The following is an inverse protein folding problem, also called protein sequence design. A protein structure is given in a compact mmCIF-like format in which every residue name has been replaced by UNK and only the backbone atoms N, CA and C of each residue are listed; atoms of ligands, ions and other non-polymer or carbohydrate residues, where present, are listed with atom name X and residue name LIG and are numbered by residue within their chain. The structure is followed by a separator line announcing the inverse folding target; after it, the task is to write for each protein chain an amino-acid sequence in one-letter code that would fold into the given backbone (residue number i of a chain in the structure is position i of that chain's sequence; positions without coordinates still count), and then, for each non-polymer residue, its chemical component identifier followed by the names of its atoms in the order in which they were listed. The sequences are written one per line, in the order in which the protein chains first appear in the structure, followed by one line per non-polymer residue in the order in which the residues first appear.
data_IF_651653283057
#
_entry.id   IF_651653283057
#
_cell.length_a   1.000
_cell.length_b   1.000
_cell.length_c   1.000
_cell.angle_alpha   90.00
_cell.angle_beta   90.00
_cell.angle_gamma   90.00
#
_symmetry.space_group_name_H-M   'P 1'
#
loop_
_entity.id
_entity.type
_entity.pdbx_description
1 polymer ?
#
# COMPACT_ATOMS: atom_id res chain seq x y z
N UNK A 1 -20.37 -11.77 -7.42
CA UNK A 1 -19.86 -11.33 -8.14
C UNK A 1 -18.65 -11.52 -8.73
N UNK A 2 -17.86 -11.71 -9.61
CA UNK A 2 -16.73 -12.17 -9.88
C UNK A 2 -15.60 -11.18 -8.92
N UNK A 3 -16.01 -9.74 -9.76
CA UNK A 3 -14.52 -8.70 -8.79
C UNK A 3 -14.78 -8.68 -7.77
N UNK A 4 -15.71 -9.43 -7.32
CA UNK A 4 -15.86 -8.81 -4.81
C UNK A 4 -14.79 -10.15 -5.07
N UNK A 5 -14.51 -11.04 -5.54
CA UNK A 5 -13.75 -12.46 -5.29
C UNK A 5 -12.25 -12.06 -5.48
N UNK A 6 -11.89 -11.71 -6.42
CA UNK A 6 -10.79 -11.21 -6.99
C UNK A 6 -10.38 -9.76 -6.03
N UNK A 7 -11.49 -9.01 -5.81
CA UNK A 7 -10.86 -7.94 -4.75
C UNK A 7 -10.83 -8.85 -3.27
N UNK A 8 -11.52 -9.68 -2.80
CA UNK A 8 -11.05 -10.78 -1.45
C UNK A 8 -9.67 -11.57 -1.60
N UNK A 9 -9.43 -12.22 -2.89
CA UNK A 9 -8.09 -12.38 -2.98
C UNK A 9 -7.41 -11.73 -3.02
N UNK A 10 -7.25 -10.34 -3.30
CA UNK A 10 -5.95 -9.28 -3.45
C UNK A 10 -5.54 -8.90 -1.76
N UNK A 11 -6.91 -8.60 -1.41
CA UNK A 11 -7.03 -8.11 0.38
C UNK A 11 -6.13 -8.81 0.74
N UNK A 12 -6.49 -10.72 0.84
CA UNK A 12 -5.88 -11.77 1.17
C UNK A 12 -4.45 -11.56 1.08
N UNK A 13 -3.97 -11.52 0.11
CA UNK A 13 -2.43 -11.50 -0.35
C UNK A 13 -1.80 -10.18 0.30
N UNK A 14 -2.39 -9.07 0.19
CA UNK A 14 -1.87 -8.05 1.05
C UNK A 14 -2.06 -8.14 2.50
N UNK A 15 -2.81 -8.65 2.78
CA UNK A 15 -2.89 -9.01 4.34
C UNK A 15 -1.98 -10.00 4.98
N UNK A 16 -1.42 -11.40 4.09
CA UNK A 16 -0.29 -11.87 4.71
C UNK A 16 1.13 -11.54 3.60
N UNK A 17 0.90 -10.22 2.84
CA UNK A 17 2.18 -9.60 2.54
C UNK A 17 3.13 -10.55 1.79
N UNK A 18 1.92 -11.26 0.77
CA UNK A 18 2.10 -11.89 -0.19
C UNK A 18 2.38 -11.36 -1.82
N UNK A 19 3.42 -11.75 -2.42
CA UNK A 19 3.50 -11.05 -3.92
C UNK A 19 2.30 -11.88 -4.58
N UNK A 20 1.63 -10.81 -5.11
CA UNK A 20 0.61 -11.03 -6.27
C UNK A 20 1.29 -11.73 -7.13
N UNK A 21 2.19 -11.64 -7.76
CA UNK A 21 2.68 -12.12 -9.11
C UNK A 21 4.16 -12.73 -8.73
N UNK A 22 4.40 -13.23 -10.00
CA UNK A 22 6.04 -14.09 -9.96
C UNK A 22 6.54 -13.61 -11.35
N UNK A 23 7.26 -14.63 -11.81
CA UNK A 23 8.01 -14.30 -13.30
C UNK A 23 7.00 -14.14 -14.60
N UNK A 24 5.69 -15.29 -14.17
CA UNK A 24 4.93 -16.09 -14.89
C UNK A 24 3.61 -15.16 -14.58
N UNK A 25 2.64 -14.96 -15.09
CA UNK A 25 1.61 -14.67 -15.16
C UNK A 25 0.40 -15.47 -16.37
N UNK A 26 1.17 -16.20 -17.09
CA UNK A 26 0.01 -17.02 -18.55
C UNK A 26 -0.36 -18.50 -17.94
N UNK A 27 -1.85 -18.15 -17.45
CA UNK A 27 -2.21 -19.67 -17.09
C UNK A 27 -1.90 -20.99 -18.48
N UNK A 28 -1.89 -20.59 -19.72
CA UNK A 28 -1.46 -21.07 -20.55
C UNK A 28 -0.05 -22.06 -20.88
N UNK A 29 0.87 -21.56 -19.67
CA UNK A 29 2.29 -21.91 -19.82
C UNK A 29 2.01 -22.95 -18.55
N UNK A 30 3.20 -23.91 -18.53
CA UNK A 30 3.13 -24.37 -17.53
C UNK A 30 4.16 -23.88 -16.82
N UNK A 31 3.83 -24.09 -15.00
CA UNK A 31 4.68 -23.70 -13.90
C UNK A 31 3.61 -22.58 -12.86
N UNK A 32 4.66 -22.17 -12.49
CA UNK A 32 3.83 -21.64 -11.17
C UNK A 32 3.96 -20.61 -12.06
N UNK A 33 2.17 -19.89 -11.49
CA UNK A 33 1.89 -18.57 -12.15
C UNK A 33 1.38 -17.32 -11.01
N UNK A 34 2.08 -17.36 -9.98
CA UNK A 34 2.30 -16.63 -8.64
C UNK A 34 1.00 -16.66 -7.74
N UNK A 35 1.09 -15.82 -6.90
CA UNK A 35 -0.07 -16.28 -5.84
C UNK A 35 -1.28 -15.81 -6.15
N UNK A 36 -1.40 -14.22 -6.86
CA UNK A 36 -3.12 -14.11 -7.15
C UNK A 36 -3.62 -15.56 -8.09
N UNK A 37 -2.94 -16.08 -9.15
CA UNK A 37 -3.54 -17.29 -10.04
C UNK A 37 -3.70 -18.36 -9.15
N UNK A 38 -2.95 -19.06 -8.36
CA UNK A 38 -3.03 -19.64 -7.28
C UNK A 38 -4.05 -19.83 -6.67
N UNK A 39 -4.19 -18.57 -5.93
CA UNK A 39 -5.56 -18.28 -5.19
C UNK A 39 -6.88 -18.35 -5.94
N UNK A 40 -7.13 -17.91 -6.85
CA UNK A 40 -8.41 -18.09 -8.48
C UNK A 40 -8.29 -19.64 -8.16
N UNK A 41 -7.02 -20.52 -8.84
CA UNK A 41 -7.04 -21.53 -8.93
C UNK A 41 -7.75 -22.70 -7.73
N UNK A 42 -7.49 -21.97 -6.77
CA UNK A 42 -7.85 -22.77 -5.18
C UNK A 42 -9.53 -22.41 -5.18
N UNK A 43 -9.80 -21.30 -4.95
CA UNK A 43 -10.65 -20.78 -4.87
C UNK A 43 -12.05 -21.01 -6.11
N UNK A 44 -11.92 -21.35 -6.93
CA UNK A 44 -12.49 -21.85 -7.94
C UNK A 44 -12.85 -23.19 -8.02
N UNK A 45 -11.90 -24.58 -7.36
CA UNK A 45 -12.46 -25.64 -6.84
C UNK A 45 -14.00 -25.51 -6.06
N UNK A 46 -13.61 -24.83 -5.39
CA UNK A 46 -15.48 -24.59 -4.42
C UNK A 46 -16.25 -23.93 -4.91
N UNK A 47 -16.19 -22.39 -5.71
CA UNK A 47 -16.62 -21.45 -6.13
C UNK A 47 -16.70 -21.12 -8.06
N UNK A 48 -18.51 -21.98 -7.37
CA UNK A 48 -18.38 -22.03 -9.47
C UNK A 48 -18.26 -20.85 -10.52
N UNK A 49 -18.94 -20.40 -9.56
CA UNK A 49 -18.67 -18.46 -10.51
C UNK A 49 -16.85 -18.29 -11.09
N UNK A 50 -16.18 -18.42 -10.10
CA UNK A 50 -14.63 -18.33 -10.86
C UNK A 50 -14.16 -19.63 -11.44
N UNK A 51 -14.94 -20.62 -11.15
CA UNK A 51 -14.51 -21.68 -12.18
C UNK A 51 -15.29 -21.59 -14.10
N UNK A 52 -16.56 -21.12 -13.61
CA UNK A 52 -16.80 -20.48 -14.87
C UNK A 52 -16.04 -19.69 -15.19
N UNK A 53 -15.03 -18.79 -15.00
CA UNK A 53 -14.46 -17.66 -15.07
C UNK A 53 -12.97 -18.17 -16.25
N UNK A 54 -12.80 -19.41 -15.32
CA UNK A 54 -11.85 -20.31 -15.58
C UNK A 54 -11.53 -20.69 -16.85
N UNK A 55 -12.91 -21.60 -17.22
CA UNK A 55 -13.37 -21.98 -18.27
C UNK A 55 -14.21 -21.75 -19.42
N UNK A 56 -14.19 -20.43 -19.66
CA UNK A 56 -13.93 -19.48 -20.61
C UNK A 56 -13.15 -19.74 -21.52
N UNK A 57 -13.85 -19.16 -22.86
CA UNK A 57 -13.11 -19.28 -24.12
C UNK A 57 -11.77 -18.27 -24.23
N UNK A 58 -10.56 -18.49 -24.92
CA UNK A 58 -9.79 -17.72 -24.57
C UNK A 58 -10.62 -16.61 -25.53
N UNK A 59 -9.83 -15.00 -25.41
CA UNK A 59 -10.75 -14.31 -25.50
C UNK A 59 -11.70 -13.14 -24.85
N UNK A 60 -12.28 -14.14 -23.80
CA UNK A 60 -12.53 -13.93 -23.00
C UNK A 60 -12.62 -12.93 -21.91
N UNK A 61 -13.10 -12.00 -21.58
CA UNK A 61 -12.92 -11.26 -20.31
C UNK A 61 -12.80 -11.83 -19.25
N UNK A 62 -11.97 -12.72 -18.57
CA UNK A 62 -11.32 -13.01 -17.19
C UNK A 62 -11.07 -12.16 -16.24
N UNK A 63 -10.86 -11.06 -16.02
CA UNK A 63 -10.18 -9.89 -15.14
C UNK A 63 -9.07 -10.61 -14.57
N UNK A 64 -8.60 -11.66 -15.23
CA UNK A 64 -7.45 -12.41 -14.64
C UNK A 64 -6.01 -11.53 -14.64
N UNK A 65 -5.77 -10.34 -16.06
CA UNK A 65 -4.93 -10.21 -16.74
C UNK A 65 -4.08 -9.58 -15.73
N UNK A 66 -2.66 -8.98 -16.03
CA UNK A 66 -1.83 -8.46 -15.11
C UNK A 66 -2.35 -7.17 -15.18
N UNK A 67 -2.73 -6.59 -15.96
CA UNK A 67 -3.69 -5.14 -16.41
C UNK A 67 -4.77 -5.12 -15.44
N UNK A 68 -5.84 -5.85 -15.42
CA UNK A 68 -7.14 -5.50 -14.82
C UNK A 68 -6.40 -5.25 -12.80
N UNK A 69 -5.20 -6.69 -12.77
CA UNK A 69 -4.94 -6.49 -11.54
C UNK A 69 -4.56 -5.51 -10.82
N UNK A 70 -3.47 -5.29 -12.18
CA UNK A 70 -3.14 -3.17 -11.36
C UNK A 70 -3.92 -2.39 -11.43
N UNK A 71 -4.94 -2.59 -12.00
CA UNK A 71 -6.33 -1.30 -11.90
C UNK A 71 -6.83 -1.71 -10.71
N UNK A 72 -7.34 -2.72 -10.43
CA UNK A 72 -7.89 -3.01 -9.10
C UNK A 72 -6.78 -2.73 -7.65
N UNK A 73 -5.70 -3.04 -7.97
CA UNK A 73 -4.98 -2.33 -6.67
C UNK A 73 -4.64 -1.18 -6.81
N UNK A 74 -4.66 -0.07 -7.71
CA UNK A 74 -4.75 0.96 -7.59
C UNK A 74 -6.00 1.53 -7.37
N UNK A 75 -7.09 1.32 -7.63
CA UNK A 75 -8.50 1.08 -7.29
C UNK A 75 -8.33 1.04 -5.64
N UNK A 76 -7.99 0.10 -5.05
CA UNK A 76 -7.97 -0.19 -3.87
C UNK A 76 -7.34 0.78 -2.81
N UNK A 77 -6.06 1.18 -3.56
CA UNK A 77 -4.63 1.92 -3.54
C UNK A 77 -5.26 3.14 -2.89
N UNK A 78 -6.38 3.65 -4.07
CA UNK A 78 -6.27 5.21 -3.71
C UNK A 78 -8.15 5.49 -3.21
N UNK A 79 -8.91 4.38 -2.67
CA UNK A 79 -9.93 4.84 -1.93
C UNK A 79 -9.33 4.33 -0.39
N UNK A 80 -8.73 3.48 -0.25
CA UNK A 80 -7.67 3.31 1.28
C UNK A 80 -6.67 4.84 1.59
N UNK A 81 -6.07 5.29 0.93
CA UNK A 81 -5.01 6.55 0.74
C UNK A 81 -6.34 7.73 1.09
N UNK A 82 -7.52 7.56 0.08
CA UNK A 82 -8.63 8.91 0.16
C UNK A 82 -9.28 8.70 1.76
N UNK A 83 -9.45 7.48 2.22
CA UNK A 83 -9.69 7.12 3.65
C UNK A 83 -9.25 7.62 4.79
N UNK A 84 -7.67 6.87 4.62
CA UNK A 84 -7.08 7.40 5.83
C UNK A 84 -6.45 9.36 5.66
N UNK A 85 -6.21 9.75 4.57
CA UNK A 85 -6.53 11.22 4.46
C UNK A 85 -7.50 11.67 5.03
N UNK A 86 -9.00 11.20 4.47
CA UNK A 86 -10.07 11.68 5.33
C UNK A 86 -10.38 11.82 6.91
N UNK A 87 -9.33 10.22 7.70
CA UNK A 87 -9.35 10.27 8.87
C UNK A 87 -8.28 11.21 9.78
N UNK A 88 -7.36 11.16 8.75
CA UNK A 88 -5.95 12.44 9.17
C UNK A 88 -7.03 13.70 9.15
N UNK A 89 -7.56 14.04 8.39
CA UNK A 89 -8.08 15.61 8.23
C UNK A 89 -9.28 16.24 9.17
N UNK A 90 -10.06 14.74 10.12
CA UNK A 90 -10.48 15.35 11.08
C UNK A 90 -10.10 15.28 12.58
N UNK A 91 -8.77 14.48 12.34
CA UNK A 91 -8.11 14.47 13.12
C UNK A 91 -8.07 15.74 13.86
N UNK A 92 -7.91 16.08 15.11
CA UNK A 92 -7.50 17.38 16.20
C UNK A 92 -6.41 17.38 16.21
N UNK A 93 -5.39 16.58 16.46
CA UNK A 93 -3.98 16.64 16.29
C UNK A 93 -3.31 15.16 15.36
N UNK A 94 -2.32 15.95 14.55
CA UNK A 94 -1.07 14.77 13.84
C UNK A 94 -0.11 15.04 13.98
N UNK A 95 1.04 14.39 14.02
CA UNK A 95 2.66 14.68 13.40
C UNK A 95 2.54 14.00 12.36
N UNK A 96 3.72 14.96 11.39
CA UNK A 96 4.68 13.65 10.61
C UNK A 96 5.79 13.30 10.76
N UNK A 97 6.31 12.34 10.50
CA UNK A 97 7.38 11.78 11.15
C UNK A 97 7.84 11.54 9.37
N UNK A 98 9.42 11.77 9.65
CA UNK A 98 10.01 11.82 7.94
C UNK A 98 11.23 11.07 8.37
N UNK A 99 11.99 10.36 7.95
CA UNK A 99 13.43 9.60 8.06
C UNK A 99 13.85 9.59 6.50
N UNK A 100 14.68 9.46 6.41
CA UNK A 100 16.01 9.14 5.13
C UNK A 100 16.86 8.18 5.18
N UNK A 101 17.01 7.12 4.60
CA UNK A 101 18.00 5.93 4.33
C UNK A 101 18.44 5.88 3.05
N UNK A 102 19.79 5.56 3.33
CA UNK A 102 20.67 5.91 1.81
C UNK A 102 20.42 4.43 1.38
N UNK A 103 20.02 4.06 0.09
CA UNK A 103 19.86 2.63 -0.56
C UNK A 103 21.16 2.17 -1.02
N UNK A 104 21.09 1.13 -1.28
CA UNK A 104 22.50 0.20 -2.26
C UNK A 104 22.69 1.28 -3.09
N UNK A 105 22.17 1.75 -4.14
CA UNK A 105 22.53 2.58 -5.11
C UNK A 105 22.92 4.18 -4.85
N UNK A 106 22.88 4.67 -3.57
CA UNK A 106 23.52 5.30 -2.64
C UNK A 106 21.87 6.82 -2.76
N UNK A 107 21.25 6.12 -4.13
CA UNK A 107 19.90 7.46 -3.71
C UNK A 107 19.20 7.17 -1.93
N UNK A 108 18.77 8.60 -1.83
CA UNK A 108 18.30 8.80 -0.22
C UNK A 108 16.84 8.48 -1.16
N UNK A 109 16.21 7.41 0.21
CA UNK A 109 15.05 7.64 0.69
C UNK A 109 14.06 7.63 1.98
N UNK A 110 13.00 8.54 1.67
CA UNK A 110 12.52 9.07 2.41
C UNK A 110 10.88 8.17 3.00
N UNK A 111 11.29 7.90 4.04
CA UNK A 111 9.84 7.49 4.37
C UNK A 111 9.36 8.46 4.96
N UNK A 112 7.56 7.95 4.36
CA UNK A 112 6.79 9.18 5.75
C UNK A 112 5.58 8.44 6.12
N UNK A 113 5.39 8.73 7.66
CA UNK A 113 4.62 8.09 8.56
C UNK A 113 4.01 8.91 9.49
N UNK A 114 2.57 8.87 9.42
CA UNK A 114 1.41 10.07 10.25
C UNK A 114 0.90 9.27 11.33
N UNK A 115 1.05 10.33 12.38
CA UNK A 115 0.48 9.32 13.26
C UNK A 115 -1.00 10.29 13.76
N UNK A 116 -1.85 10.43 14.63
CA UNK A 116 -3.13 11.06 14.67
C UNK A 116 -3.97 10.75 15.73
N UNK A 117 -4.58 11.55 16.37
CA UNK A 117 -5.43 10.97 17.17
C UNK A 117 -7.15 10.89 17.29
N UNK A 118 -7.28 9.51 17.67
CA UNK A 118 -9.02 9.39 17.70
C UNK A 118 -9.31 9.62 18.92
N UNK A 119 -10.16 10.76 18.90
CA UNK A 119 -10.94 11.11 19.96
C UNK A 119 -12.35 10.66 20.12
N UNK A 120 -12.60 9.86 20.92
CA UNK A 120 -14.00 9.13 21.08
C UNK A 120 -14.35 9.68 22.26
N UNK A 121 -15.98 10.79 21.99
CA UNK A 121 -17.07 11.27 22.58
C UNK A 121 -18.18 10.46 23.20
N UNK A 122 -18.55 10.71 24.45
CA UNK A 122 -20.14 10.34 24.42
C UNK A 122 -21.16 11.33 24.27
N UNK A 123 -22.17 11.11 23.95
CA UNK A 123 -23.70 11.83 23.51
C UNK A 123 -23.59 12.83 24.30
N UNK A 124 -23.04 13.18 25.82
CA UNK A 124 -23.06 14.04 26.45
C UNK A 124 -21.83 15.00 26.26
N UNK A 125 -21.02 14.86 25.34
CA UNK A 125 -19.35 15.31 24.81
C UNK A 125 -18.56 15.07 25.73
N UNK A 126 -18.58 14.36 26.87
CA UNK A 126 -17.24 13.88 27.52
C UNK A 126 -16.21 12.62 27.05
N UNK A 127 -15.38 13.27 27.44
CA UNK A 127 -14.20 12.16 26.13
C UNK A 127 -14.42 10.72 27.16
N UNK A 128 -14.05 10.07 26.28
CA UNK A 128 -14.12 8.86 26.41
C UNK A 128 -12.93 7.87 26.14
N UNK A 129 -12.26 8.22 25.34
CA UNK A 129 -10.72 7.44 24.45
C UNK A 129 -10.29 8.33 24.10
N UNK A 130 -9.03 7.95 23.77
CA UNK A 130 -7.85 9.02 23.17
C UNK A 130 -7.30 7.72 22.51
N UNK A 131 -6.68 7.33 21.32
CA UNK A 131 -6.00 6.53 20.26
C UNK A 131 -5.35 7.17 19.50
N UNK A 132 -3.97 6.63 19.50
CA UNK A 132 -3.19 7.28 18.68
C UNK A 132 -2.99 5.96 17.24
N UNK A 133 -3.31 6.68 16.41
CA UNK A 133 -3.15 5.74 15.11
C UNK A 133 -2.16 6.46 14.30
N UNK A 134 -1.16 5.20 13.70
CA UNK A 134 0.18 5.48 13.22
C UNK A 134 -0.50 4.89 11.38
N UNK A 135 0.25 5.79 10.74
CA UNK A 135 -0.11 5.47 9.19
C UNK A 135 1.33 5.76 8.33
N UNK A 136 1.34 4.48 7.85
CA UNK A 136 2.96 4.85 6.57
C UNK A 136 2.41 5.03 5.00
N UNK A 137 2.71 6.24 4.77
CA UNK A 137 2.04 7.04 3.53
C UNK A 137 3.03 6.24 2.77
N UNK A 138 4.27 5.89 2.66
CA UNK A 138 5.50 5.65 1.77
C UNK A 138 6.69 5.60 2.21
N UNK A 139 7.13 5.04 0.99
CA UNK A 139 9.18 5.78 0.71
C UNK A 139 8.88 6.29 -0.56
N UNK A 140 9.54 7.50 -0.39
CA UNK A 140 9.64 8.34 -1.86
C UNK A 140 11.42 8.36 -2.19
N UNK A 141 11.55 7.90 -3.43
CA UNK A 141 13.22 8.85 -3.76
C UNK A 141 13.48 10.36 -2.93
N UNK A 142 14.18 10.52 -2.14
CA UNK A 142 14.69 12.13 -1.53
C UNK A 142 15.38 12.88 -3.02
N UNK A 143 14.45 13.77 -3.65
CA UNK A 143 15.05 14.61 -4.91
C UNK A 143 15.78 15.39 -4.22
N UNK A 144 16.35 15.99 -3.13
CA UNK A 144 16.27 17.14 -2.15
C UNK A 144 16.68 17.11 -0.62
N UNK A 145 17.46 17.70 0.05
CA UNK A 145 18.12 16.97 1.23
C UNK A 145 17.66 17.92 2.17
N UNK A 146 17.29 19.02 1.91
CA UNK A 146 16.99 20.42 3.05
C UNK A 146 15.63 19.76 3.50
N UNK A 147 15.32 20.63 4.75
CA UNK A 147 14.36 20.20 5.83
C UNK A 147 13.01 20.62 5.27
N UNK A 148 13.31 22.08 4.47
CA UNK A 148 12.28 22.76 3.69
C UNK A 148 11.50 22.19 2.25
N UNK A 149 12.66 21.47 1.66
CA UNK A 149 12.24 20.58 0.41
C UNK A 149 11.45 19.34 0.68
N UNK A 150 12.20 18.44 1.93
CA UNK A 150 11.73 17.21 1.95
C UNK A 150 9.93 17.32 2.83
N UNK A 151 9.63 19.05 3.26
CA UNK A 151 8.10 19.23 3.53
C UNK A 151 7.34 19.36 2.47
N UNK A 152 7.83 19.74 1.17
CA UNK A 152 7.39 19.93 -0.09
C UNK A 152 7.30 19.14 -1.13
N UNK A 153 8.16 17.76 -0.87
CA UNK A 153 8.53 16.43 -1.90
C UNK A 153 6.72 15.59 -1.87
N UNK A 154 6.11 15.64 -0.52
CA UNK A 154 4.76 15.17 -0.49
C UNK A 154 4.03 15.69 -1.46
N UNK A 155 3.68 15.01 -2.44
CA UNK A 155 2.44 15.73 -3.68
C UNK A 155 1.08 16.14 -2.86
N UNK A 156 0.70 15.90 -1.50
CA UNK A 156 -0.35 16.45 -0.55
C UNK A 156 -0.04 17.32 0.43
N UNK A 157 1.37 17.59 0.67
CA UNK A 157 1.80 18.15 2.07
C UNK A 157 1.63 19.64 1.96
N UNK A 158 2.03 20.19 1.04
CA UNK A 158 1.44 21.46 0.99
C UNK A 158 -0.12 22.03 1.03
N UNK A 159 -1.06 20.95 0.40
CA UNK A 159 -2.32 21.33 1.06
C UNK A 159 -2.45 21.12 2.25
N UNK A 160 -1.91 20.51 3.05
CA UNK A 160 -2.27 20.33 4.46
C UNK A 160 -1.31 21.55 5.56
N UNK A 161 -0.31 21.93 5.34
CA UNK A 161 0.32 23.02 5.96
C UNK A 161 -0.07 24.12 6.34
N UNK A 162 -0.94 24.49 5.16
CA UNK A 162 -1.89 25.73 5.22
C UNK A 162 -3.00 25.35 5.79
N UNK A 163 -3.46 24.91 6.61
CA UNK A 163 -4.96 24.65 6.91
C UNK A 163 -4.95 24.53 8.33
N UNK A 164 -4.24 24.70 9.48
CA UNK A 164 -4.14 24.60 11.24
C UNK A 164 -2.52 25.10 11.55
N UNK A 165 -2.25 26.20 12.35
CA UNK A 165 -1.35 26.08 13.11
C UNK A 165 -0.34 25.56 13.59
N UNK A 166 -0.99 24.10 14.21
CA UNK A 166 -0.84 23.26 15.33
C UNK A 166 -0.25 21.74 14.45
N UNK A 167 0.99 22.05 13.58
CA UNK A 167 1.56 21.15 12.79
C UNK A 167 2.86 20.70 13.34
N UNK A 168 3.45 19.55 14.42
CA UNK A 168 4.73 19.09 14.83
C UNK A 168 5.06 18.21 13.57
N UNK A 169 5.97 18.34 12.63
CA UNK A 169 7.35 17.68 12.10
C UNK A 169 7.96 17.08 13.08
N UNK A 170 8.24 15.66 12.98
CA UNK A 170 9.31 15.20 13.69
C UNK A 170 10.30 14.29 13.02
N UNK A 171 11.55 14.79 12.82
CA UNK A 171 12.44 13.92 12.24
C UNK A 171 13.15 13.33 13.16
N UNK A 172 13.44 11.99 13.27
CA UNK A 172 13.97 10.69 14.25
C UNK A 172 14.30 9.82 13.24
N UNK A 173 16.09 9.31 13.28
CA UNK A 173 16.82 8.46 13.08
C UNK A 173 16.89 7.03 13.74
N UNK A 174 16.02 6.28 12.58
CA UNK A 174 15.55 4.92 13.04
C UNK A 174 16.84 3.72 12.32
N UNK A 175 17.79 3.30 13.49
CA UNK A 175 18.35 2.55 13.03
C UNK A 175 18.54 1.06 13.62
N UNK A 176 17.17 0.87 13.68
CA UNK A 176 17.04 -0.54 14.67
C UNK A 176 15.72 -1.28 14.12
N UNK A 177 14.98 -1.06 13.15
CA UNK A 177 13.57 -1.63 13.14
C UNK A 177 13.02 -1.99 11.69
N UNK A 178 13.59 -1.76 10.79
CA UNK A 178 13.80 -1.72 9.46
C UNK A 178 14.52 -3.02 9.34
N UNK A 179 15.31 -3.88 9.93
CA UNK A 179 16.09 -5.12 10.03
C UNK A 179 15.00 -6.04 10.38
N UNK A 180 13.93 -5.97 10.81
CA UNK A 180 13.03 -7.05 11.19
C UNK A 180 11.80 -6.71 10.31
N UNK A 181 11.75 -5.88 9.27
CA UNK A 181 10.72 -5.70 8.53
C UNK A 181 10.90 -5.76 6.76
N UNK A 182 12.17 -5.85 6.78
CA UNK A 182 12.18 -6.07 4.99
C UNK A 182 13.48 -7.02 5.28
N UNK A 183 14.18 -7.77 5.61
CA UNK A 183 15.12 -8.97 5.48
C UNK A 183 14.72 -9.71 4.66
N UNK A 184 13.83 -9.86 3.73
CA UNK A 184 12.91 -11.53 3.11
C UNK A 184 12.92 -10.96 2.06
N UNK A 185 12.42 -9.39 1.50
CA UNK A 185 12.44 -8.87 0.26
C UNK A 185 13.57 -9.36 -0.56
N UNK A 186 13.84 -10.79 -1.54
CA UNK A 186 15.00 -10.72 -2.52
C UNK A 186 14.10 -10.19 -3.99
N UNK A 187 14.10 -8.80 -4.15
CA UNK A 187 13.84 -8.08 -5.52
C UNK A 187 14.82 -8.56 -6.59
N UNK A 188 14.60 -10.02 -7.41
CA UNK A 188 15.81 -10.01 -8.56
C UNK A 188 15.04 -8.74 -9.59
N UNK A 189 16.16 -7.95 -10.04
CA UNK A 189 15.86 -7.38 -11.11
C UNK A 189 16.01 -7.82 -12.47
N UNK A 190 15.04 -7.34 -13.80
CA UNK A 190 15.31 -8.03 -14.76
C UNK A 190 16.67 -7.34 -15.57
N UNK A 191 18.05 -8.55 -15.76
CA UNK A 191 18.88 -8.24 -16.87
C UNK A 191 18.17 -7.48 -17.99
N UNK A 192 18.81 -6.54 -18.24
CA UNK A 192 18.99 -5.75 -19.79
C UNK A 192 19.70 -6.42 -20.49
N UNK A 193 19.11 -7.28 -21.51
CA UNK A 193 19.65 -7.94 -22.43
C UNK A 193 19.99 -6.70 -23.96
N UNK A 194 21.36 -6.41 -24.05
CA UNK A 194 21.66 -5.72 -24.69
C UNK A 194 20.55 -5.57 -26.39
#
# INVERSE_FOLDING_TARGET
MVLQRLFDIILTLAKNSLALREHREDLSQEGYHGNFLSFVELVARYDHILWQVLDMPKGSTRYLSATIQNEMIESLGTKLETHLLEQIRVSPFFAIIMDTTQDISKVDQLSIVVRYAVITRSENGQLIEVEVKEVFLGVYAAIKHDAADLVNQGPWLPSYATARHEQICLFKPWSRVMRRLFGHLHWSTPSSSN
#
